data_IF_468124633869
#
_entry.id   IF_468124633869
#
_cell.length_a   1.000
_cell.length_b   1.000
_cell.length_c   1.000
_cell.angle_alpha   90.00
_cell.angle_beta   90.00
_cell.angle_gamma   90.00
#
_symmetry.space_group_name_H-M   'P 1'
#
loop_
_entity.id
_entity.type
_entity.pdbx_description
1 polymer ?
#
# COMPACT_ATOMS: atom_id res chain seq x y z
N UNK A 1 -63.29 -6.08 -20.26
CA UNK A 1 -62.67 -4.79 -19.60
C UNK A 1 -61.09 -4.14 -19.66
N UNK A 2 -60.51 -5.22 -19.05
CA UNK A 2 -59.02 -5.27 -18.85
C UNK A 2 -58.45 -4.30 -20.00
N UNK A 3 -58.77 -4.90 -21.25
CA UNK A 3 -58.06 -4.73 -22.62
C UNK A 3 -58.35 -2.56 -23.02
N UNK A 4 -59.16 -2.11 -22.33
CA UNK A 4 -59.80 -0.63 -22.48
C UNK A 4 -58.77 -0.11 -21.38
N UNK A 5 -58.61 -0.70 -20.59
CA UNK A 5 -58.29 -0.06 -18.97
C UNK A 5 -56.56 0.09 -19.55
N UNK A 6 -55.71 -0.95 -19.99
CA UNK A 6 -54.75 -1.17 -20.83
C UNK A 6 -54.23 -0.28 -21.87
N UNK A 7 -55.28 0.00 -22.70
CA UNK A 7 -54.94 0.99 -23.73
C UNK A 7 -54.88 2.53 -23.65
N UNK A 8 -55.81 2.85 -22.74
CA UNK A 8 -55.77 4.19 -22.03
C UNK A 8 -54.50 4.38 -20.97
N UNK A 9 -53.68 3.22 -20.29
CA UNK A 9 -52.96 3.65 -19.67
C UNK A 9 -51.46 3.91 -20.50
N UNK A 10 -51.49 2.60 -21.69
CA UNK A 10 -50.50 2.81 -22.73
C UNK A 10 -50.35 4.22 -23.17
N UNK A 11 -51.33 4.89 -23.50
CA UNK A 11 -51.90 6.08 -24.54
C UNK A 11 -51.29 7.36 -23.44
N UNK A 12 -51.50 7.54 -22.07
CA UNK A 12 -51.36 8.12 -21.24
C UNK A 12 -49.83 7.91 -20.66
N UNK A 13 -49.23 6.91 -20.67
CA UNK A 13 -47.66 6.65 -20.77
C UNK A 13 -47.06 7.01 -21.96
N UNK A 14 -47.33 7.19 -23.13
CA UNK A 14 -46.74 7.35 -24.21
C UNK A 14 -46.86 9.15 -24.14
N UNK A 15 -48.17 9.77 -23.69
CA UNK A 15 -48.11 11.14 -23.76
C UNK A 15 -46.61 11.68 -22.84
N UNK A 16 -46.38 10.86 -21.30
CA UNK A 16 -45.59 11.43 -20.71
C UNK A 16 -43.93 10.31 -20.78
N UNK A 17 -44.05 9.85 -22.05
CA UNK A 17 -42.73 8.92 -22.23
C UNK A 17 -41.75 9.90 -22.19
N UNK A 18 -41.28 10.85 -22.22
CA UNK A 18 -40.30 11.80 -21.61
C UNK A 18 -39.62 11.91 -20.28
N UNK A 19 -41.13 11.90 -19.16
CA UNK A 19 -41.34 12.17 -17.73
C UNK A 19 -40.75 10.22 -17.33
N UNK A 20 -41.20 9.33 -17.85
CA UNK A 20 -41.26 7.82 -17.99
C UNK A 20 -39.57 7.74 -17.87
N UNK A 21 -38.70 7.61 -19.35
CA UNK A 21 -37.59 8.01 -19.69
C UNK A 21 -36.76 8.46 -18.47
N UNK A 22 -37.37 9.73 -18.23
CA UNK A 22 -36.29 10.66 -17.57
C UNK A 22 -36.29 9.76 -15.91
N UNK A 23 -37.69 9.33 -15.34
CA UNK A 23 -37.62 8.34 -14.02
C UNK A 23 -36.85 7.28 -14.35
N UNK A 24 -36.72 6.53 -15.40
CA UNK A 24 -36.06 5.43 -15.39
C UNK A 24 -34.47 5.26 -15.33
N UNK A 25 -34.53 6.70 -16.16
CA UNK A 25 -33.01 6.68 -16.23
C UNK A 25 -32.19 6.78 -14.76
N UNK A 26 -32.90 8.41 -14.09
CA UNK A 26 -32.72 8.44 -12.51
C UNK A 26 -32.41 7.18 -11.87
N UNK A 27 -33.63 6.28 -11.98
CA UNK A 27 -33.46 5.47 -10.99
C UNK A 27 -32.36 4.15 -11.36
N UNK A 28 -31.83 3.86 -12.71
CA UNK A 28 -31.07 2.88 -13.54
C UNK A 28 -29.44 3.57 -12.54
N UNK A 29 -29.26 5.27 -12.87
CA UNK A 29 -28.39 5.69 -12.22
C UNK A 29 -27.83 5.82 -10.86
N UNK A 30 -29.27 5.86 -10.01
CA UNK A 30 -28.97 5.63 -8.65
C UNK A 30 -28.88 3.77 -8.23
N UNK A 31 -29.37 3.30 -8.82
CA UNK A 31 -29.00 1.80 -8.60
C UNK A 31 -27.78 1.17 -9.14
N UNK A 32 -26.80 1.71 -10.57
CA UNK A 32 -26.12 1.77 -10.95
C UNK A 32 -24.91 1.76 -9.91
N UNK A 33 -24.98 3.35 -9.48
CA UNK A 33 -24.00 4.17 -8.74
C UNK A 33 -24.08 3.04 -7.45
N UNK A 34 -25.24 3.31 -7.01
CA UNK A 34 -25.28 1.60 -5.67
C UNK A 34 -24.45 0.31 -6.09
N UNK A 35 -24.82 -0.11 -6.88
CA UNK A 35 -24.13 -1.54 -6.65
C UNK A 35 -22.68 -0.99 -7.18
N UNK A 36 -22.24 0.02 -8.07
CA UNK A 36 -20.87 0.44 -8.57
C UNK A 36 -20.09 0.45 -6.75
N UNK A 37 -20.83 1.59 -6.17
CA UNK A 37 -19.95 1.74 -5.34
C UNK A 37 -19.89 0.51 -3.88
N UNK A 38 -20.80 0.06 -3.96
CA UNK A 38 -21.08 -0.84 -2.76
C UNK A 38 -20.19 -1.62 -2.69
N UNK A 39 -20.03 -2.36 -4.51
CA UNK A 39 -19.01 -3.53 -4.73
C UNK A 39 -17.85 -3.00 -4.80
N UNK A 40 -17.49 -1.90 -4.84
CA UNK A 40 -15.93 -1.58 -5.06
C UNK A 40 -15.50 -1.28 -3.35
N UNK A 41 -16.24 -0.53 -2.74
CA UNK A 41 -16.06 -0.40 -0.91
C UNK A 41 -15.84 -2.19 -0.68
N UNK A 42 -16.82 -2.81 -1.17
CA UNK A 42 -16.39 -4.38 -0.45
C UNK A 42 -15.05 -4.98 -0.66
N UNK A 43 -15.08 -4.91 -2.16
CA UNK A 43 -13.83 -5.73 -2.54
C UNK A 43 -12.65 -4.75 -2.18
N UNK A 44 -12.46 -3.59 -1.78
CA UNK A 44 -11.81 -2.65 -0.94
C UNK A 44 -11.49 -3.44 0.09
N UNK A 45 -12.16 -3.45 0.95
CA UNK A 45 -12.29 -4.46 2.54
C UNK A 45 -11.52 -5.64 2.55
N UNK A 46 -12.35 -6.05 1.63
CA UNK A 46 -11.45 -7.71 1.48
C UNK A 46 -10.22 -7.67 1.36
N UNK A 47 -9.73 -6.91 0.18
CA UNK A 47 -8.33 -6.73 0.10
C UNK A 47 -7.25 -6.27 1.42
N UNK A 48 -8.04 -5.17 1.93
CA UNK A 48 -7.11 -4.63 3.15
C UNK A 48 -7.11 -5.98 3.71
N UNK A 49 -8.29 -6.87 4.49
CA UNK A 49 -7.85 -7.82 5.58
C UNK A 49 -6.98 -8.77 4.83
N UNK A 50 -7.03 -9.34 3.01
CA UNK A 50 -5.94 -9.98 3.06
C UNK A 50 -4.65 -9.27 3.01
N UNK A 51 -4.39 -7.72 2.78
CA UNK A 51 -2.98 -7.05 2.66
C UNK A 51 -2.29 -7.16 4.39
N UNK A 52 -3.25 -7.20 5.18
CA UNK A 52 -3.09 -6.78 6.87
C UNK A 52 -2.44 -8.01 7.41
N UNK A 53 -3.54 -9.40 6.99
CA UNK A 53 -3.10 -10.75 7.55
C UNK A 53 -1.75 -11.17 8.18
N UNK A 54 -1.25 -11.47 9.01
CA UNK A 54 0.14 -11.71 9.26
C UNK A 54 0.12 -13.34 8.78
N UNK A 55 -0.33 -14.11 8.18
CA UNK A 55 -0.48 -15.65 7.42
C UNK A 55 -0.60 -15.90 6.28
N UNK A 56 -0.03 -16.83 5.59
CA UNK A 56 -0.06 -16.84 4.05
C UNK A 56 -0.34 -16.17 3.05
N UNK A 57 0.67 -15.39 3.06
CA UNK A 57 1.22 -14.87 1.88
C UNK A 57 0.55 -12.59 1.72
N UNK A 58 0.00 -12.56 3.21
CA UNK A 58 -0.40 -10.91 3.36
C UNK A 58 1.16 -10.63 3.73
N UNK A 59 1.07 -8.75 3.61
CA UNK A 59 1.90 -8.16 4.48
C UNK A 59 1.99 -8.26 5.61
N UNK A 60 1.12 -8.18 6.41
CA UNK A 60 1.51 -7.93 7.73
C UNK A 60 1.60 -6.44 8.18
N UNK A 61 0.45 -5.79 7.93
CA UNK A 61 0.73 -4.32 7.68
C UNK A 61 1.09 -3.88 9.66
N UNK A 62 1.98 -2.95 9.64
CA UNK A 62 2.65 -2.65 11.03
C UNK A 62 1.39 -1.83 11.58
N UNK A 63 1.32 -2.12 12.52
CA UNK A 63 0.44 -0.95 13.65
C UNK A 63 0.94 0.62 13.78
N UNK A 64 2.46 0.71 14.41
CA UNK A 64 2.75 1.65 14.64
C UNK A 64 4.10 2.29 13.62
N UNK A 65 4.08 3.30 12.95
CA UNK A 65 5.30 3.69 12.30
C UNK A 65 5.75 4.87 13.09
N UNK A 66 7.35 4.55 13.19
CA UNK A 66 7.82 5.95 14.52
C UNK A 66 8.93 6.48 13.23
N UNK A 67 7.94 7.72 12.45
CA UNK A 67 9.26 8.19 11.26
C UNK A 67 10.41 9.00 12.21
N UNK A 68 11.53 9.22 11.68
CA UNK A 68 12.76 10.36 12.19
C UNK A 68 13.57 10.37 11.03
N UNK A 69 12.82 11.96 11.21
CA UNK A 69 12.82 12.91 9.61
C UNK A 69 14.28 13.81 9.54
N UNK A 70 14.89 13.43 10.81
CA UNK A 70 16.19 14.41 10.66
C UNK A 70 17.38 13.28 11.20
N UNK A 71 17.56 12.02 11.09
CA UNK A 71 18.19 11.40 11.21
C UNK A 71 18.57 9.89 10.73
N UNK A 72 19.03 8.92 10.49
CA UNK A 72 19.62 7.57 10.63
C UNK A 72 19.69 6.86 11.81
N UNK A 73 19.13 6.17 12.40
CA UNK A 73 19.88 5.31 13.38
C UNK A 73 20.63 4.12 12.84
N UNK A 74 21.57 3.84 13.61
CA UNK A 74 22.21 3.01 13.32
C UNK A 74 21.35 0.90 13.58
N UNK A 75 21.65 0.17 13.14
CA UNK A 75 21.37 -1.22 13.79
C UNK A 75 21.27 -1.47 14.92
N UNK A 76 22.31 -0.57 15.73
CA UNK A 76 22.74 -1.32 17.40
C UNK A 76 21.66 -0.32 18.31
N UNK A 77 21.39 0.72 17.69
CA UNK A 77 19.93 1.91 18.04
C UNK A 77 19.08 1.15 18.07
N UNK A 78 18.85 0.45 16.34
CA UNK A 78 16.85 0.35 16.25
C UNK A 78 16.94 -1.39 17.68
N UNK A 79 18.34 -2.07 17.73
CA UNK A 79 18.05 -3.15 18.42
C UNK A 79 17.93 -2.74 19.61
N UNK A 80 18.74 -1.42 20.49
CA UNK A 80 18.66 -1.43 21.47
C UNK A 80 17.13 -0.61 22.17
N UNK A 81 16.31 -0.27 21.19
CA UNK A 81 15.21 0.62 21.35
C UNK A 81 14.24 -0.74 21.78
N UNK A 82 14.14 -1.46 20.38
CA UNK A 82 13.41 -2.80 20.80
C UNK A 82 13.41 -3.59 21.91
N UNK A 83 14.90 -3.89 22.10
CA UNK A 83 15.06 -4.47 23.64
C UNK A 83 14.57 -3.79 24.58
N UNK A 84 14.37 -2.46 24.66
CA UNK A 84 14.06 -1.68 25.70
C UNK A 84 12.69 -1.60 25.40
N UNK A 85 12.06 -1.81 24.47
CA UNK A 85 10.42 -1.84 24.32
C UNK A 85 10.05 -3.28 24.78
N UNK A 86 10.55 -4.05 24.45
CA UNK A 86 10.01 -5.57 24.56
C UNK A 86 10.41 -5.66 26.48
N UNK A 87 11.44 -5.50 26.95
CA UNK A 87 11.49 -5.51 28.47
C UNK A 87 10.39 -4.65 28.84
N UNK A 88 9.93 -3.18 28.61
CA UNK A 88 8.85 -2.49 29.40
C UNK A 88 7.64 -3.05 28.68
N UNK A 89 7.59 -3.16 28.10
CA UNK A 89 6.14 -4.36 27.39
C UNK A 89 6.15 -5.14 28.25
N UNK A 90 6.49 -6.07 28.30
CA UNK A 90 6.74 -7.03 29.65
C UNK A 90 6.51 -7.31 30.81
N UNK A 91 7.15 -5.98 31.43
CA UNK A 91 6.71 -5.59 33.17
C UNK A 91 5.42 -4.52 33.00
N UNK A 92 4.83 -4.45 32.18
CA UNK A 92 3.38 -3.36 32.14
C UNK A 92 2.18 -4.29 32.13
N UNK A 93 1.80 -4.57 33.30
CA UNK A 93 0.53 -5.54 33.36
C UNK A 93 -0.88 -4.69 33.06
N UNK A 94 -0.54 -3.32 32.75
CA UNK A 94 -2.11 -2.84 31.81
C UNK A 94 -1.96 -2.87 31.02
N UNK A 95 -1.37 -3.41 30.17
CA UNK A 95 -1.40 -3.74 28.59
C UNK A 95 -2.28 -5.30 28.15
N UNK A 96 -3.39 -5.05 27.42
CA UNK A 96 -3.97 -6.69 26.81
C UNK A 96 -3.35 -7.31 25.63
N UNK A 97 -2.40 -6.48 24.82
CA UNK A 97 -2.21 -6.84 23.90
C UNK A 97 -0.53 -7.13 24.02
N UNK A 98 0.41 -7.75 23.28
CA UNK A 98 1.88 -7.94 23.28
C UNK A 98 2.16 -7.62 21.99
N UNK A 99 3.72 -7.15 22.05
CA UNK A 99 4.53 -6.63 20.71
C UNK A 99 5.01 -8.33 20.03
N UNK A 100 4.44 -8.39 18.88
CA UNK A 100 4.94 -9.25 17.80
C UNK A 100 6.09 -9.05 17.22
N UNK A 101 5.99 -8.00 16.70
CA UNK A 101 7.40 -7.55 16.05
C UNK A 101 7.86 -6.08 16.20
N UNK A 102 9.50 -5.69 16.57
CA UNK A 102 9.95 -3.98 16.16
C UNK A 102 11.16 -4.23 15.22
N UNK A 103 10.83 -3.76 14.32
CA UNK A 103 11.70 -4.05 13.17
C UNK A 103 12.33 -1.94 12.51
N UNK A 104 13.47 -1.73 12.09
CA UNK A 104 14.22 -1.34 11.02
C UNK A 104 13.75 -1.35 10.04
N UNK A 105 13.43 0.25 9.17
CA UNK A 105 13.10 0.56 7.61
C UNK A 105 13.63 1.49 7.47
N UNK A 106 14.12 1.53 5.77
CA UNK A 106 14.42 2.59 5.37
C UNK A 106 13.88 3.03 4.30
N UNK A 107 13.27 4.56 4.85
CA UNK A 107 12.49 5.12 3.41
C UNK A 107 13.01 6.40 2.39
N UNK A 108 12.76 6.31 1.67
CA UNK A 108 13.97 7.57 1.26
C UNK A 108 13.11 7.60 -0.26
N UNK A 109 13.45 9.28 -0.60
CA UNK A 109 12.69 9.61 -1.61
C UNK A 109 13.78 9.97 -2.67
N UNK A 110 13.56 9.67 -4.20
CA UNK A 110 14.25 9.09 -4.87
C UNK A 110 13.64 9.89 -6.34
N UNK A 111 14.54 9.30 -7.36
CA UNK A 111 13.90 9.53 -8.80
C UNK A 111 14.67 7.91 -9.64
N UNK A 112 13.50 7.90 -10.72
CA UNK A 112 13.71 6.76 -11.40
C UNK A 112 13.94 7.55 -12.81
N UNK A 113 15.31 7.18 -13.13
CA UNK A 113 15.73 7.54 -14.52
C UNK A 113 14.84 6.83 -15.90
N UNK A 114 14.45 7.11 -16.73
CA UNK A 114 13.63 6.39 -17.75
C UNK A 114 13.73 7.03 -18.80
N UNK A 115 14.00 5.83 -19.95
CA UNK A 115 14.39 6.46 -20.93
C UNK A 115 13.45 5.34 -22.30
N UNK A 116 12.85 6.20 -23.13
CA UNK A 116 11.79 5.21 -24.27
C UNK A 116 11.93 5.90 -25.54
N UNK A 117 11.13 6.05 -26.41
CA UNK A 117 11.05 6.19 -27.92
C UNK A 117 10.93 7.73 -28.03
N UNK A 118 9.93 8.03 -26.69
CA UNK A 118 9.70 9.49 -26.69
C UNK A 118 10.53 10.11 -25.96
N UNK A 119 11.40 10.15 -25.24
CA UNK A 119 12.97 10.42 -24.60
C UNK A 119 13.11 10.19 -23.33
N UNK A 120 13.92 11.11 -22.66
CA UNK A 120 14.48 10.67 -21.36
C UNK A 120 13.46 11.37 -20.22
N UNK A 121 12.95 11.21 -19.48
CA UNK A 121 12.66 11.50 -17.93
C UNK A 121 13.16 10.86 -16.95
N UNK A 122 12.67 11.96 -15.89
CA UNK A 122 12.81 11.64 -14.27
C UNK A 122 11.21 11.61 -13.70
N UNK A 123 11.37 10.53 -13.20
CA UNK A 123 9.56 10.29 -12.80
C UNK A 123 10.49 10.67 -10.96
N UNK A 124 9.68 11.12 -10.36
CA UNK A 124 9.78 11.01 -8.95
C UNK A 124 9.73 9.71 -8.51
N UNK A 125 10.13 9.13 -6.85
CA UNK A 125 10.09 8.15 -6.60
C UNK A 125 10.52 8.03 -5.11
N UNK A 126 10.04 6.70 -4.44
CA UNK A 126 10.14 6.56 -3.18
C UNK A 126 10.68 5.21 -3.35
N UNK A 127 11.18 5.11 -2.11
CA UNK A 127 12.39 3.76 -2.50
C UNK A 127 11.96 3.04 -0.97
N UNK A 128 11.90 2.10 -0.79
CA UNK A 128 11.37 1.33 0.59
C UNK A 128 12.15 0.31 0.47
N UNK A 129 13.35 0.18 2.34
CA UNK A 129 14.14 -0.80 2.40
C UNK A 129 13.19 -1.88 3.24
N UNK A 130 12.86 -3.04 2.62
CA UNK A 130 12.18 -3.76 3.33
C UNK A 130 13.28 -5.53 3.28
N UNK A 131 13.38 -5.76 3.79
CA UNK A 131 14.10 -7.34 4.84
C UNK A 131 13.64 -8.13 4.13
N UNK A 132 14.57 -9.20 3.23
CA UNK A 132 13.78 -10.10 2.81
C UNK A 132 13.05 -11.23 3.89
N UNK A 133 13.51 -11.41 4.85
CA UNK A 133 12.98 -11.77 6.25
C UNK A 133 12.15 -11.08 7.02
N UNK A 134 11.57 -9.93 6.51
CA UNK A 134 10.79 -9.09 7.21
C UNK A 134 9.79 -9.38 8.18
N UNK A 135 8.95 -9.43 9.06
CA UNK A 135 7.77 -10.03 9.75
C UNK A 135 6.33 -9.24 9.49
N UNK A 136 7.17 -7.88 9.58
CA UNK A 136 5.90 -7.00 9.33
C UNK A 136 6.29 -5.96 7.73
N UNK A 137 4.81 -5.36 7.52
CA UNK A 137 5.32 -4.39 6.04
C UNK A 137 6.38 -4.94 4.94
N UNK A 138 5.52 -6.05 4.96
CA UNK A 138 6.29 -7.17 3.99
C UNK A 138 5.46 -6.59 2.09
N UNK A 139 6.23 -6.54 1.32
CA UNK A 139 5.72 -6.77 -0.18
C UNK A 139 4.74 -7.48 -0.18
N UNK A 140 3.38 -7.14 -0.46
CA UNK A 140 2.72 -8.18 -1.00
C UNK A 140 2.59 -8.47 -2.49
N UNK A 141 2.81 -9.89 -2.68
CA UNK A 141 2.54 -10.31 -4.12
C UNK A 141 1.40 -11.51 -4.31
N UNK A 142 0.63 -11.09 -4.66
CA UNK A 142 -0.63 -11.86 -4.54
C UNK A 142 -0.67 -13.39 -5.68
N UNK A 143 -0.88 -14.18 -5.61
CA UNK A 143 -0.81 -14.83 -7.02
C UNK A 143 -2.36 -14.56 -7.89
N UNK A 144 -1.22 -14.56 -9.50
CA UNK A 144 -1.94 -14.02 -10.26
C UNK A 144 -1.71 -12.70 -10.69
N UNK A 145 -1.46 -11.77 -9.69
CA UNK A 145 -1.61 -10.24 -9.81
C UNK A 145 -0.21 -10.06 -10.07
N UNK A 146 1.00 -10.31 -9.61
CA UNK A 146 2.02 -10.31 -8.93
C UNK A 146 2.94 -11.33 -9.87
N UNK A 147 4.16 -11.00 -10.08
CA UNK A 147 5.32 -11.81 -11.03
C UNK A 147 6.60 -11.43 -10.12
N UNK A 148 7.59 -12.58 -10.11
CA UNK A 148 8.62 -13.09 -9.51
C UNK A 148 8.78 -13.00 -8.10
N UNK A 149 9.76 -12.33 -7.34
CA UNK A 149 9.62 -12.60 -6.08
C UNK A 149 10.54 -11.43 -5.23
N UNK A 150 10.80 -11.16 -3.87
CA UNK A 150 11.16 -9.96 -3.33
C UNK A 150 12.70 -9.59 -3.78
N UNK A 151 12.95 -9.07 -3.46
CA UNK A 151 14.55 -8.37 -3.55
C UNK A 151 15.58 -8.83 -2.27
N UNK A 152 16.26 -9.48 -2.76
CA UNK A 152 17.51 -10.16 -1.57
C UNK A 152 18.99 -9.75 -1.50
N UNK A 153 19.66 -9.20 -3.13
CA UNK A 153 20.74 -8.93 -3.45
C UNK A 153 20.69 -7.13 -3.70
N UNK A 154 21.87 -6.97 -3.79
CA UNK A 154 22.02 -5.09 -3.66
C UNK A 154 22.03 -4.62 -4.78
N UNK A 155 21.87 -5.40 -6.30
CA UNK A 155 21.84 -4.56 -7.31
C UNK A 155 20.12 -5.34 -7.86
N UNK A 156 18.53 -5.93 -6.80
CA UNK A 156 17.65 -6.52 -7.00
C UNK A 156 16.64 -5.18 -6.45
N UNK A 157 15.98 -4.70 -6.84
CA UNK A 157 14.40 -3.86 -6.82
C UNK A 157 13.09 -4.82 -7.49
N UNK A 158 12.29 -4.80 -6.24
CA UNK A 158 10.86 -5.12 -6.72
C UNK A 158 10.31 -3.74 -7.06
N UNK A 159 9.44 -3.84 -8.18
CA UNK A 159 8.44 -2.48 -8.41
C UNK A 159 7.19 -2.30 -8.25
N UNK A 160 6.31 -1.39 -7.95
CA UNK A 160 4.97 -1.46 -7.38
C UNK A 160 4.39 -1.77 -8.64
N UNK A 161 3.41 -2.88 -8.54
CA UNK A 161 2.84 -3.38 -9.92
C UNK A 161 1.56 -1.82 -10.49
N UNK A 162 1.37 -0.93 -10.03
CA UNK A 162 0.38 0.15 -10.23
C UNK A 162 1.16 0.93 -11.58
N UNK A 163 2.39 0.58 -11.98
CA UNK A 163 3.48 2.08 -12.94
C UNK A 163 3.93 1.16 -13.93
N UNK A 164 3.73 -0.66 -13.83
CA UNK A 164 4.69 -1.37 -15.00
C UNK A 164 4.16 -1.81 -16.37
N UNK A 165 2.32 -1.31 -16.07
CA UNK A 165 2.02 -1.29 -17.66
C UNK A 165 2.19 0.24 -18.43
N UNK A 166 2.31 0.97 -17.77
CA UNK A 166 2.61 2.50 -17.91
C UNK A 166 3.63 3.07 -18.09
N UNK A 167 4.99 2.26 -17.91
CA UNK A 167 6.24 2.28 -18.38
C UNK A 167 6.69 1.18 -18.87
N UNK A 168 6.01 0.30 -19.29
CA UNK A 168 6.09 -1.27 -19.93
C UNK A 168 7.66 -2.05 -19.22
N UNK A 169 7.29 -1.57 -17.72
CA UNK A 169 8.51 -2.52 -17.33
C UNK A 169 8.20 -4.04 -17.19
N UNK A 170 9.36 -4.85 -17.14
CA UNK A 170 9.06 -6.15 -16.96
C UNK A 170 10.12 -6.88 -16.11
N UNK A 171 10.02 -8.31 -15.58
CA UNK A 171 10.83 -8.41 -14.84
C UNK A 171 12.17 -8.80 -15.98
N UNK A 172 13.41 -9.07 -15.18
CA UNK A 172 14.79 -9.08 -15.63
C UNK A 172 15.21 -7.44 -16.45
N UNK A 173 13.92 -6.39 -16.62
CA UNK A 173 14.85 -4.52 -17.18
C UNK A 173 15.96 -4.37 -15.90
N UNK A 174 15.91 -4.01 -16.43
CA UNK A 174 17.67 -3.20 -15.58
C UNK A 174 16.53 -1.32 -15.18
N UNK A 175 16.62 -0.89 -14.38
CA UNK A 175 16.27 0.09 -14.14
C UNK A 175 17.40 1.08 -13.39
N UNK A 176 17.27 2.48 -13.51
CA UNK A 176 18.48 3.35 -13.08
C UNK A 176 17.80 4.39 -12.09
N UNK A 177 17.93 3.85 -10.99
CA UNK A 177 17.58 4.90 -9.89
C UNK A 177 18.49 5.83 -8.94
N UNK A 178 17.91 6.62 -8.17
CA UNK A 178 18.56 7.44 -7.18
C UNK A 178 18.24 8.07 -6.09
N UNK A 179 19.27 8.17 -5.27
CA UNK A 179 18.35 9.01 -4.04
C UNK A 179 19.57 9.79 -3.38
N UNK A 180 18.84 10.68 -2.74
CA UNK A 180 20.25 12.32 -2.68
C UNK A 180 20.81 12.61 -3.86
N UNK A 181 22.70 11.76 -3.59
CA UNK A 181 23.77 12.24 -5.03
C UNK A 181 24.26 10.95 -5.59
N UNK A 182 23.57 10.29 -5.01
CA UNK A 182 23.66 8.49 -5.29
C UNK A 182 23.07 8.01 -6.90
N UNK A 183 23.30 7.49 -7.90
CA UNK A 183 22.40 7.01 -8.65
C UNK A 183 23.25 5.30 -9.44
N UNK A 184 22.32 4.27 -9.08
CA UNK A 184 23.07 2.98 -9.57
C UNK A 184 21.66 2.28 -10.13
N UNK A 185 22.10 1.08 -10.72
CA UNK A 185 21.53 0.34 -11.88
C UNK A 185 20.70 -0.93 -11.12
N UNK A 186 19.59 -1.39 -11.31
CA UNK A 186 18.87 -2.17 -10.06
C UNK A 186 18.16 -2.98 -11.14
N UNK A 187 18.10 -4.85 -11.03
CA UNK A 187 17.54 -5.29 -11.80
C UNK A 187 16.09 -5.51 -11.40
N UNK A 188 14.74 -5.52 -11.85
CA UNK A 188 13.75 -5.80 -11.63
C UNK A 188 13.27 -7.47 -10.98
N UNK A 189 13.55 -7.72 -10.41
CA UNK A 189 13.24 -9.41 -9.77
C UNK A 189 12.01 -9.44 -9.23
N UNK A 190 10.86 -8.77 -9.23
CA UNK A 190 9.67 -8.85 -8.53
C UNK A 190 8.81 -7.59 -9.44
N UNK A 191 7.37 -7.77 -9.29
CA UNK A 191 6.13 -7.14 -9.50
C UNK A 191 5.76 -7.43 -8.66
N UNK A 192 5.12 -6.49 -7.42
CA UNK A 192 4.29 -6.42 -6.19
C UNK A 192 3.47 -5.37 -5.69
N UNK A 193 2.70 -5.28 -4.71
CA UNK A 193 2.16 -4.27 -4.25
C UNK A 193 2.65 -4.16 -2.41
N UNK A 194 2.37 -2.76 -2.39
CA UNK A 194 2.56 -2.65 -0.43
C UNK A 194 1.13 -2.07 0.10
N UNK A 195 0.43 -2.33 0.72
CA UNK A 195 -0.97 -2.12 1.95
C UNK A 195 -0.37 -0.19 2.01
N UNK A 196 0.85 0.13 2.31
CA UNK A 196 0.45 1.96 2.34
C UNK A 196 0.87 2.32 0.87
N UNK A 197 0.75 2.08 -0.28
CA UNK A 197 0.53 2.40 -1.31
C UNK A 197 -0.51 2.03 -2.25
N UNK A 198 -2.02 1.89 -1.54
CA UNK A 198 -3.59 1.17 -2.62
C UNK A 198 -3.11 2.30 -3.05
N UNK A 199 -3.13 3.93 -2.99
CA UNK A 199 -3.46 4.82 -3.84
C UNK A 199 -1.49 5.46 -4.04
N UNK A 200 -1.49 5.25 -4.86
CA UNK A 200 0.15 5.64 -5.24
C UNK A 200 0.18 7.52 -5.51
N UNK A 201 0.54 8.25 -4.61
CA UNK A 201 0.44 9.33 -4.25
C UNK A 201 1.87 9.90 -3.67
N UNK A 202 2.42 10.51 -4.18
CA UNK A 202 2.94 11.27 -3.12
C UNK A 202 2.81 11.81 -1.96
N UNK A 203 3.61 11.85 -0.68
CA UNK A 203 3.65 12.50 0.26
C UNK A 203 2.73 13.81 0.25
N UNK A 204 1.68 14.21 1.00
CA UNK A 204 0.95 15.82 0.53
C UNK A 204 0.00 15.59 -0.25
N UNK A 205 0.05 14.54 -1.12
CA UNK A 205 -0.76 14.89 -2.33
C UNK A 205 -2.29 13.89 -1.88
N UNK A 206 -3.64 14.76 -2.28
CA UNK A 206 -4.94 14.19 -1.92
C UNK A 206 -5.26 13.02 -2.72
N UNK A 207 -4.39 13.30 -3.98
CA UNK A 207 -4.75 12.47 -5.58
C UNK A 207 -3.28 12.09 -6.35
N UNK A 208 -3.74 10.63 -6.41
CA UNK A 208 -2.45 10.04 -6.99
C UNK A 208 -1.99 10.76 -9.12
N UNK A 209 -1.28 10.61 -8.82
CA UNK A 209 -0.80 11.15 -10.30
C UNK A 209 -1.49 10.79 -11.40
N UNK A 210 -0.85 10.41 -12.60
CA UNK A 210 -1.38 9.74 -13.91
C UNK A 210 -0.46 8.73 -13.98
N UNK A 211 -0.68 7.20 -14.07
CA UNK A 211 0.24 6.26 -14.33
C UNK A 211 1.50 6.31 -14.48
N UNK A 212 2.35 6.58 -14.30
CA UNK A 212 3.82 6.33 -14.77
C UNK A 212 4.39 7.46 -14.21
N UNK A 213 3.85 8.77 -13.79
CA UNK A 213 4.44 10.04 -13.28
C UNK A 213 5.04 9.95 -11.64
N UNK A 214 4.65 8.59 -11.13
CA UNK A 214 5.20 8.41 -9.36
C UNK A 214 5.54 6.75 -9.51
N UNK A 215 6.91 6.55 -9.30
CA UNK A 215 7.18 5.35 -8.68
C UNK A 215 7.52 4.92 -7.20
N UNK A 216 7.37 3.57 -6.87
CA UNK A 216 7.04 3.44 -5.55
C UNK A 216 7.66 1.74 -5.90
N UNK A 217 9.11 1.22 -5.16
CA UNK A 217 10.02 0.55 -5.05
C UNK A 217 10.52 -0.12 -3.53
N UNK A 218 11.21 -1.65 -3.90
CA UNK A 218 11.47 -2.15 -2.67
C UNK A 218 12.48 -2.85 -2.84
N UNK A 219 13.60 -2.36 -2.06
CA UNK A 219 14.71 -3.06 -2.07
C UNK A 219 15.11 -3.75 -0.85
N UNK A 220 15.69 -4.47 -0.73
CA UNK A 220 15.86 -5.05 0.58
C UNK A 220 17.73 -4.09 0.81
N UNK A 221 17.61 -4.36 2.03
CA UNK A 221 18.81 -3.79 3.12
C UNK A 221 19.98 -3.31 2.62
N UNK A 222 20.66 -4.56 1.34
CA UNK A 222 21.56 -4.37 0.92
C UNK A 222 21.80 -3.38 -0.10
N UNK A 223 20.58 -3.36 -0.89
CA UNK A 223 20.00 -2.58 -1.92
C UNK A 223 20.14 -0.88 -1.47
N UNK A 224 19.45 -0.66 -0.75
CA UNK A 224 18.89 -0.03 0.32
C UNK A 224 20.66 1.03 0.51
N UNK A 225 21.45 0.38 1.17
CA UNK A 225 22.71 0.83 0.98
C UNK A 225 23.05 0.91 0.38
N UNK A 226 23.32 0.31 -0.62
CA UNK A 226 23.94 0.46 -2.37
C UNK A 226 23.66 2.36 -3.01
N UNK A 227 22.15 2.18 -2.80
CA UNK A 227 21.26 3.44 -2.99
C UNK A 227 21.77 4.76 -2.50
N UNK A 228 21.77 4.87 -0.85
CA UNK A 228 21.81 5.85 -0.35
C UNK A 228 23.20 6.22 0.51
N UNK A 229 24.06 5.12 -0.12
CA UNK A 229 25.43 4.95 0.72
C UNK A 229 25.92 5.48 2.05
N UNK A 230 24.78 4.40 2.83
CA UNK A 230 24.47 4.52 4.00
C UNK A 230 25.03 2.53 4.68
N UNK A 231 25.78 2.35 5.72
CA UNK A 231 25.60 1.52 6.54
C UNK A 231 24.57 0.43 6.13
N UNK A 232 24.44 -1.08 6.10
CA UNK A 232 23.38 -1.75 5.92
C UNK A 232 22.50 -1.77 7.15
N UNK A 233 21.29 -2.25 6.96
CA UNK A 233 20.25 -1.76 8.24
C UNK A 233 19.95 -0.41 8.97
N UNK A 234 21.01 0.72 8.57
CA UNK A 234 20.40 1.99 8.84
C UNK A 234 18.67 2.39 8.95
N UNK A 235 18.31 2.92 9.71
CA UNK A 235 16.98 2.65 9.62
C UNK A 235 16.67 4.63 9.64
N UNK A 236 15.41 4.90 8.92
CA UNK A 236 15.06 6.14 9.30
C UNK A 236 13.38 6.37 9.52
N UNK A 237 12.95 4.64 9.57
CA UNK A 237 11.41 4.60 10.57
C UNK A 237 11.63 3.08 11.31
N UNK A 238 11.12 3.34 12.22
CA UNK A 238 10.40 1.94 13.17
C UNK A 238 9.64 1.27 12.96
N UNK A 239 9.40 -0.07 12.59
CA UNK A 239 7.70 -0.24 12.80
C UNK A 239 7.51 -0.86 14.08
N UNK A 240 6.48 -1.13 14.17
CA UNK A 240 6.15 -2.37 15.41
C UNK A 240 4.85 -2.79 14.84
N UNK A 241 4.86 -3.94 15.44
CA UNK A 241 3.57 -4.89 14.99
C UNK A 241 3.36 -5.68 16.55
N UNK A 242 1.88 -5.40 16.59
CA UNK A 242 1.07 -5.93 17.92
C UNK A 242 0.11 -7.15 17.55
N UNK A 243 0.60 -8.51 18.43
CA UNK A 243 -0.03 -9.24 18.38
C UNK A 243 -1.75 -9.06 18.79
N UNK A 244 -2.96 -9.00 17.56
CA UNK A 244 -3.72 -9.59 18.19
C UNK A 244 -4.76 -7.77 17.96
N UNK A 245 -4.04 -7.17 16.75
CA UNK A 245 -4.77 -6.15 16.24
C UNK A 245 -6.55 -6.43 15.66
N UNK A 246 -7.19 -5.72 15.98
CA UNK A 246 -8.71 -5.78 15.29
C UNK A 246 -8.65 -6.19 14.30
N UNK A 247 -9.18 -7.02 13.24
CA UNK A 247 -9.47 -7.39 12.13
C UNK A 247 -10.64 -5.91 11.93
N UNK A 248 -10.40 -5.74 10.22
CA UNK A 248 -11.63 -4.08 10.09
C UNK A 248 -12.48 -4.95 10.08
N UNK A 249 -13.01 -5.68 10.42
CA UNK A 249 -14.43 -6.11 10.36
C UNK A 249 -15.01 -4.96 11.57
N UNK A 250 -15.71 -3.59 10.56
CA UNK A 250 -16.52 -2.82 11.09
C UNK A 250 -17.47 -3.56 11.72
N UNK A 251 -17.41 -3.86 13.48
CA UNK A 251 -18.10 -3.89 14.33
C UNK A 251 -19.69 -3.22 14.44
N UNK A 252 -20.39 -3.53 14.30
CA UNK A 252 -22.02 -2.95 14.38
C UNK A 252 -21.64 -2.57 16.06
N UNK A 253 -20.96 -2.55 16.75
CA UNK A 253 -20.94 -2.39 18.14
C UNK A 253 -19.79 -3.13 19.10
N UNK A 254 -18.67 -3.41 18.23
CA UNK A 254 -17.66 -4.02 19.37
C UNK A 254 -16.98 -2.56 20.24
N UNK A 255 -17.25 -3.18 21.89
CA UNK A 255 -15.78 -2.53 22.32
C UNK A 255 -14.75 -3.15 22.23
N UNK A 256 -13.92 -2.25 21.44
CA UNK A 256 -12.33 -1.94 21.83
C UNK A 256 -12.00 -2.36 22.80
N UNK A 257 -11.63 -3.93 22.86
CA UNK A 257 -11.04 -4.36 24.24
C UNK A 257 -9.72 -3.99 24.09
N UNK A 258 -9.19 -3.14 24.36
CA UNK A 258 -7.48 -2.50 24.46
C UNK A 258 -6.53 -2.14 23.36
N UNK A 259 -7.20 -2.20 21.80
CA UNK A 259 -6.43 -1.44 20.60
C UNK A 259 -6.71 -0.35 20.34
N UNK A 260 -7.61 0.61 21.10
CA UNK A 260 -7.85 1.58 20.77
C UNK A 260 -6.88 2.34 20.24
N UNK A 261 -6.71 3.03 18.89
CA UNK A 261 -5.78 3.95 18.47
C UNK A 261 -4.34 3.53 18.31
N UNK A 262 -4.01 2.37 17.62
CA UNK A 262 -2.48 2.34 17.35
C UNK A 262 -2.48 2.99 15.90
N UNK A 263 -2.05 4.28 15.32
CA UNK A 263 -1.39 5.15 14.28
C UNK A 263 -0.42 5.99 14.38
N UNK A 264 -0.39 6.36 13.55
CA UNK A 264 0.78 6.35 12.54
C UNK A 264 1.59 7.74 14.01
N UNK A 265 2.82 7.49 14.53
CA UNK A 265 3.38 8.52 15.20
C UNK A 265 4.09 9.06 14.25
N UNK A 266 4.49 10.41 14.41
CA UNK A 266 5.46 11.70 13.53
C UNK A 266 6.01 12.18 15.40
N UNK A 267 7.55 11.79 14.87
CA UNK A 267 8.57 12.06 16.54
C UNK A 267 9.11 13.29 15.76
#
# INVERSE_FOLDING_TARGET
>A
MSNLLNKRLARSLWRTKIRLVAVVLMVFVGVFAGITFGGYAHNLGGMYDTMQADDDGGANLADIWIDNRSAMWTPEQVSAFCDSLYSNWESNTTTSFSLDSCEGRTVTQGAMFYSNADGERIINSLWHGIPADANADRVWMPEGNSEGRTAVAADEIVIDAHVTDALNLSLGDVVSIGAGNVTADFTIVGIGYHPLHVLMAPEGSLFPPESGEYVVGYLSDTGMARLTGSTIGTSNTIILDVVGTPSYDLPDTQEYEGTEKIGRAHV
#
